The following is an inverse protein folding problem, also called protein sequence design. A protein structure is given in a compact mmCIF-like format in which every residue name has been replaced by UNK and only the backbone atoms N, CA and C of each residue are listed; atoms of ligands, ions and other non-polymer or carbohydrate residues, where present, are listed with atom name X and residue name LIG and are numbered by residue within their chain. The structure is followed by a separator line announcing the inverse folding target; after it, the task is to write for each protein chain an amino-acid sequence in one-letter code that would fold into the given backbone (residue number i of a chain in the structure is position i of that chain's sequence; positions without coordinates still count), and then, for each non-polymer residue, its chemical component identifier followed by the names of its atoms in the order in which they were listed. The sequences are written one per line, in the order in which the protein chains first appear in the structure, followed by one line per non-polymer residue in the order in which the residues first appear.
data_IF_452173480974
#
_entry.id   IF_452173480974
#
_cell.length_a   1.000
_cell.length_b   1.000
_cell.length_c   1.000
_cell.angle_alpha   90.00
_cell.angle_beta   90.00
_cell.angle_gamma   90.00
#
_symmetry.space_group_name_H-M   'P 1'
#
loop_
_entity.id
_entity.type
_entity.pdbx_description
1 polymer ?
#
# COMPACT_ATOMS: atom_id res chain seq x y z
N UNK A 1 8.61 -38.25 10.51
CA UNK A 1 7.81 -37.38 11.04
C UNK A 1 7.87 -36.23 10.07
N UNK A 2 6.52 -35.99 9.31
CA UNK A 2 5.88 -35.27 8.38
C UNK A 2 5.98 -33.61 9.14
N UNK A 3 6.25 -32.58 8.82
CA UNK A 3 6.13 -31.43 9.17
C UNK A 3 4.68 -31.06 8.66
N UNK A 4 3.53 -30.97 9.07
CA UNK A 4 2.32 -30.63 8.18
C UNK A 4 2.69 -29.10 7.88
N UNK A 5 2.96 -28.93 6.35
CA UNK A 5 2.94 -27.78 5.32
C UNK A 5 1.78 -27.10 5.63
N UNK A 6 1.36 -26.33 6.61
CA UNK A 6 0.49 -25.61 6.29
C UNK A 6 0.09 -24.51 5.48
N UNK A 7 -0.28 -24.26 4.75
CA UNK A 7 -0.70 -23.62 3.38
C UNK A 7 -0.33 -22.07 4.37
N UNK A 8 -0.16 -20.87 4.20
CA UNK A 8 0.28 -19.59 4.55
C UNK A 8 -1.14 -19.18 4.92
N UNK A 9 -1.62 -18.67 5.78
CA UNK A 9 -3.23 -18.28 6.40
C UNK A 9 -3.29 -16.53 5.51
N UNK A 10 -4.10 -16.28 5.09
CA UNK A 10 -4.48 -14.76 4.31
C UNK A 10 -4.36 -13.59 4.78
N UNK A 11 -3.81 -13.87 5.66
CA UNK A 11 -2.83 -13.05 6.93
C UNK A 11 -1.63 -12.53 6.29
N UNK A 12 -0.82 -14.03 6.38
CA UNK A 12 0.16 -13.92 5.90
C UNK A 12 0.87 -13.76 4.45
N UNK A 13 -0.27 -14.33 3.99
CA UNK A 13 0.04 -14.10 2.36
C UNK A 13 -0.17 -12.46 2.03
N UNK A 14 -1.43 -11.88 2.54
CA UNK A 14 -1.32 -10.00 2.43
C UNK A 14 0.71 -9.64 3.38
N UNK A 15 0.83 -10.10 4.28
CA UNK A 15 2.10 -9.25 4.73
C UNK A 15 3.25 -9.77 4.14
N UNK A 16 3.53 -10.70 3.32
CA UNK A 16 4.29 -11.07 2.39
C UNK A 16 4.07 -9.87 1.32
N UNK A 17 3.05 -9.81 0.42
CA UNK A 17 3.28 -9.19 -0.64
C UNK A 17 3.04 -6.91 -0.23
N UNK A 18 2.84 -6.49 1.33
CA UNK A 18 3.08 -5.57 1.61
C UNK A 18 4.30 -5.25 1.68
N UNK A 19 5.17 -6.36 2.69
CA UNK A 19 6.71 -6.40 2.74
C UNK A 19 7.33 -6.05 1.74
N UNK A 20 6.88 -6.87 0.53
CA UNK A 20 7.46 -6.50 -1.01
C UNK A 20 7.66 -5.13 -1.42
N UNK A 21 6.41 -4.91 -1.10
CA UNK A 21 5.85 -2.68 -2.10
C UNK A 21 6.07 -1.96 -1.00
N UNK A 22 6.24 -2.84 0.26
CA UNK A 22 7.00 -1.62 1.65
C UNK A 22 6.31 -0.18 2.11
N UNK A 23 5.20 0.04 1.50
CA UNK A 23 4.10 0.55 1.70
C UNK A 23 2.55 0.54 2.05
N UNK A 24 2.02 1.55 2.61
CA UNK A 24 0.66 1.36 2.26
C UNK A 24 0.39 1.25 0.55
N UNK A 25 -0.56 -0.05 0.41
CA UNK A 25 -1.02 -0.27 -1.04
C UNK A 25 -2.76 -0.20 -0.89
N UNK A 26 -3.08 -0.40 -2.39
CA UNK A 26 -4.36 -0.24 -2.71
C UNK A 26 -4.87 -2.27 -2.75
N UNK A 27 -5.46 -2.69 -1.88
CA UNK A 27 -6.08 -4.11 -1.54
C UNK A 27 -6.18 -4.73 -3.09
N UNK A 28 -6.70 -4.29 -4.06
CA UNK A 28 -6.21 -5.08 -5.60
C UNK A 28 -4.87 -5.17 -5.81
N UNK A 29 -3.87 -4.09 -5.31
CA UNK A 29 -2.10 -4.60 -6.36
C UNK A 29 -1.69 -5.63 -4.86
N UNK A 30 -2.51 -5.53 -3.82
CA UNK A 30 -1.94 -6.90 -2.82
C UNK A 30 -1.91 -7.93 -3.10
N UNK A 31 -3.28 -7.92 -3.45
CA UNK A 31 -3.98 -9.46 -4.19
C UNK A 31 -2.93 -9.56 -5.50
N UNK A 32 -3.08 -9.01 -6.35
CA UNK A 32 -2.21 -9.13 -7.87
C UNK A 32 -0.91 -9.71 -7.75
N UNK A 33 -0.12 -8.39 -6.82
CA UNK A 33 1.39 -8.79 -6.38
C UNK A 33 1.48 -10.50 -5.50
N UNK A 34 0.40 -10.71 -4.63
CA UNK A 34 0.52 -12.15 -4.42
C UNK A 34 0.29 -12.82 -5.39
N UNK A 35 -0.46 -13.45 -6.33
CA UNK A 35 -0.79 -14.22 -6.90
C UNK A 35 0.37 -13.85 -8.36
N UNK A 36 1.19 -12.90 -8.78
CA UNK A 36 1.94 -12.36 -9.56
C UNK A 36 3.19 -13.62 -8.96
N UNK A 37 3.80 -13.02 -7.50
CA UNK A 37 4.95 -13.36 -7.26
C UNK A 37 4.92 -14.83 -6.16
N UNK A 38 3.81 -15.12 -5.81
CA UNK A 38 4.00 -15.89 -4.42
C UNK A 38 2.68 -17.07 -4.61
N UNK A 39 2.26 -17.54 -5.69
CA UNK A 39 1.45 -18.46 -6.44
C UNK A 39 0.38 -18.63 -4.92
N UNK A 40 -0.27 -17.67 -4.32
CA UNK A 40 -1.23 -17.44 -3.72
C UNK A 40 -2.89 -17.04 -4.57
N UNK A 41 -3.94 -17.46 -3.49
CA UNK A 41 -5.31 -17.23 -4.19
C UNK A 41 -5.82 -16.18 -3.07
N UNK A 42 -4.92 -14.89 -2.89
CA UNK A 42 -5.70 -13.64 -2.01
C UNK A 42 -6.88 -12.75 -2.79
N UNK A 43 -7.62 -12.75 -2.33
CA UNK A 43 -8.80 -11.56 -2.79
C UNK A 43 -9.33 -10.46 -1.80
N UNK A 44 -9.30 -9.27 -3.24
CA UNK A 44 -9.71 -8.18 -2.19
C UNK A 44 -11.23 -8.19 -1.10
N UNK A 45 -11.72 -9.44 -1.39
CA UNK A 45 -12.72 -9.29 0.00
C UNK A 45 -12.34 -9.93 0.90
N UNK A 46 -11.54 -10.86 0.65
CA UNK A 46 -10.63 -11.71 1.70
C UNK A 46 -9.30 -10.39 2.46
N UNK A 47 -8.70 -9.36 1.84
CA UNK A 47 -8.15 -8.50 2.55
C UNK A 47 -9.31 -7.43 3.07
N UNK A 48 -10.48 -7.17 2.36
CA UNK A 48 -11.42 -6.38 3.48
C UNK A 48 -12.13 -7.05 4.76
N UNK A 49 -12.00 -8.21 4.63
CA UNK A 49 -12.17 -8.73 5.84
C UNK A 49 -10.99 -8.98 6.94
N UNK A 50 -9.93 -9.33 6.46
CA UNK A 50 -8.74 -9.28 7.29
C UNK A 50 -8.37 -7.90 7.99
N UNK A 51 -8.66 -6.77 7.17
CA UNK A 51 -8.71 -5.07 7.56
C UNK A 51 -9.61 -4.76 8.70
N UNK A 52 -10.66 -5.93 8.85
CA UNK A 52 -12.31 -5.45 10.16
C UNK A 52 -11.84 -6.63 11.04
N UNK A 53 -10.75 -7.23 10.77
CA UNK A 53 -10.44 -8.22 12.05
C UNK A 53 -8.85 -7.92 12.70
N UNK A 54 -9.11 -7.59 14.38
CA UNK A 54 -7.86 -6.71 14.78
C UNK A 54 -6.79 -7.71 14.78
N UNK A 55 -7.36 -8.82 14.74
CA UNK A 55 -5.91 -9.75 14.90
C UNK A 55 -5.01 -9.96 13.87
N UNK A 56 -5.82 -9.80 12.93
CA UNK A 56 -5.33 -10.28 11.11
C UNK A 56 -3.86 -9.30 10.97
N UNK A 57 -3.27 -8.72 11.97
CA UNK A 57 -2.56 -7.64 11.77
C UNK A 57 -1.95 -6.82 10.43
N UNK A 58 -3.43 -6.49 9.80
CA UNK A 58 -3.81 -5.10 9.33
C UNK A 58 -4.34 -3.94 9.47
N UNK A 59 -4.26 -3.16 8.55
CA UNK A 59 -4.99 -1.59 9.57
C UNK A 59 -4.97 -1.29 8.07
N UNK A 60 -6.14 0.10 8.25
CA UNK A 60 -6.15 0.77 7.07
C UNK A 60 -5.08 2.04 7.18
N UNK A 61 -4.51 2.47 5.63
CA UNK A 61 -3.63 3.76 5.94
C UNK A 61 -4.78 4.87 6.38
N UNK A 62 -4.11 6.41 6.54
CA UNK A 62 -4.61 7.22 7.14
C UNK A 62 -4.20 8.52 6.82
N UNK A 63 -5.71 9.09 5.91
CA UNK A 63 -4.99 9.98 5.46
C UNK A 63 -4.80 11.56 6.35
N UNK A 64 -4.38 12.44 5.69
CA UNK A 64 -3.84 13.79 6.63
C UNK A 64 -4.69 14.28 7.77
N UNK A 65 -6.27 14.02 7.26
CA UNK A 65 -7.11 14.22 8.47
C UNK A 65 -7.55 13.42 9.45
N UNK A 66 -6.56 12.04 9.41
CA UNK A 66 -6.60 10.77 10.04
C UNK A 66 -7.56 9.97 10.44
N UNK A 67 -8.30 10.08 8.88
CA UNK A 67 -9.72 9.47 8.44
C UNK A 67 -8.92 8.28 7.67
N UNK A 68 -9.76 6.91 7.75
CA UNK A 68 -9.10 6.01 7.11
C UNK A 68 -9.68 6.07 5.42
N UNK A 69 -8.49 5.42 4.45
CA UNK A 69 -8.41 5.44 3.21
C UNK A 69 -9.38 4.29 2.39
N UNK A 70 -10.06 4.82 1.76
CA UNK A 70 -10.76 3.62 1.69
C UNK A 70 -10.28 2.40 0.37
N UNK A 71 -9.94 1.55 0.59
CA UNK A 71 -9.30 0.33 0.37
C UNK A 71 -7.70 0.26 0.00
N UNK A 72 -6.91 1.21 1.14
CA UNK A 72 -5.52 1.09 0.88
C UNK A 72 -5.26 0.62 2.76
N UNK A 73 -4.56 -0.27 2.43
CA UNK A 73 -4.46 -1.06 3.46
C UNK A 73 -2.36 -1.24 3.81
N UNK A 74 -2.19 -1.38 4.88
CA UNK A 74 -1.11 -1.26 5.90
C UNK A 74 -1.01 -2.41 6.52
N UNK A 75 0.59 -2.92 7.30
CA UNK A 75 0.29 -3.44 8.22
C UNK A 75 0.52 -2.49 9.84
N UNK A 76 0.00 -3.27 10.61
CA UNK A 76 -0.39 -2.52 11.78
C UNK A 76 0.53 -2.40 13.02
N UNK A 77 1.94 -3.08 12.25
CA UNK A 77 3.21 -3.23 13.04
C UNK A 77 4.13 -2.48 12.37
N UNK A 78 3.54 -1.26 11.11
CA UNK A 78 3.97 -0.30 10.73
C UNK A 78 4.06 0.92 11.82
N UNK A 79 4.94 1.92 11.80
CA UNK A 79 4.98 3.02 12.49
C UNK A 79 3.48 4.46 11.80
N UNK A 80 3.33 4.89 12.70
CA UNK A 80 1.91 5.81 11.73
C UNK A 80 2.56 6.70 10.58
N UNK A 81 3.77 6.99 11.19
CA UNK A 81 4.34 7.99 10.00
C UNK A 81 4.47 7.53 8.78
N UNK A 82 4.31 6.00 8.35
CA UNK A 82 4.23 5.28 7.45
C UNK A 82 3.18 5.08 6.78
N UNK A 83 2.23 5.10 7.84
CA UNK A 83 1.08 4.72 7.12
C UNK A 83 -0.10 5.78 7.19
N UNK A 84 0.12 7.28 7.31
CA UNK A 84 -0.64 8.53 6.98
C UNK A 84 -0.03 9.05 5.28
N UNK A 85 -1.21 8.93 4.83
CA UNK A 85 -0.85 8.90 3.08
C UNK A 85 -1.61 10.51 2.66
N UNK A 86 -0.76 11.13 2.83
CA UNK A 86 -1.12 12.80 2.30
C UNK A 86 -0.82 12.17 0.49
N UNK A 87 -1.21 13.32 -0.40
CA UNK A 87 -1.72 13.34 -1.52
C UNK A 87 -0.13 13.06 -2.41
N UNK A 88 0.30 13.57 -2.01
CA UNK A 88 2.09 13.26 -2.74
C UNK A 88 2.63 12.25 -2.48
N UNK A 89 2.49 11.96 -0.99
CA UNK A 89 3.03 11.05 -0.81
C UNK A 89 2.29 9.04 -1.02
N UNK A 90 0.90 9.58 -1.26
CA UNK A 90 0.43 8.33 -2.30
C UNK A 90 1.01 8.11 -3.33
N UNK A 91 1.64 8.64 -4.35
CA UNK A 91 1.62 9.10 -5.38
C UNK A 91 3.62 8.28 -5.55
N UNK A 92 4.32 9.26 -4.51
CA UNK A 92 5.63 8.34 -4.02
C UNK A 92 5.55 7.14 -3.74
N UNK A 93 5.07 6.91 -2.42
CA UNK A 93 4.78 5.59 -2.34
C UNK A 93 4.21 4.00 -3.75
N UNK A 94 3.00 4.80 -4.59
CA UNK A 94 2.57 4.23 -5.52
C UNK A 94 4.44 3.50 -6.46
N UNK A 95 4.64 4.89 -6.98
CA UNK A 95 5.99 4.65 -7.78
C UNK A 95 6.92 3.75 -7.05
N UNK A 96 7.35 4.18 -5.77
CA UNK A 96 8.43 3.13 -4.62
C UNK A 96 8.10 1.95 -4.99
N UNK A 97 6.80 1.34 -5.00
CA UNK A 97 6.36 0.08 -4.81
C UNK A 97 6.31 -0.35 -6.61
N UNK A 98 6.60 0.28 -7.06
CA UNK A 98 6.39 -0.08 -8.72
C UNK A 98 8.20 -0.34 -9.16
N UNK A 99 9.16 0.45 -8.32
CA UNK A 99 10.54 0.28 -8.69
C UNK A 99 10.46 -0.77 -7.86
N UNK A 100 10.10 -1.55 -6.64
CA UNK A 100 10.56 -2.75 -6.03
C UNK A 100 9.90 -3.70 -6.55
N UNK A 101 8.72 -3.92 -7.24
CA UNK A 101 7.96 -4.96 -8.14
C UNK A 101 9.01 -5.05 -9.21
N UNK A 102 9.10 -3.86 -10.10
CA UNK A 102 9.53 -4.55 -11.44
C UNK A 102 11.26 -4.83 -11.22
N UNK A 103 11.79 -4.34 -9.91
CA UNK A 103 13.42 -4.93 -9.49
C UNK A 103 13.54 -6.51 -8.92
N UNK A 104 12.50 -6.82 -8.39
CA UNK A 104 11.98 -8.53 -8.01
C UNK A 104 11.99 -9.03 -9.09
N UNK A 105 11.11 -8.19 -9.99
CA UNK A 105 10.68 -9.21 -11.32
C UNK A 105 12.17 -9.59 -12.17
N UNK A 106 12.63 -8.54 -12.01
CA UNK A 106 14.25 -8.51 -13.06
C UNK A 106 15.06 -9.24 -12.24
N UNK A 107 14.79 -9.98 -10.67
CA UNK A 107 16.07 -10.74 -10.52
C UNK A 107 15.36 -12.15 -10.59
N UNK A 108 14.49 -12.80 -10.84
CA UNK A 108 14.05 -14.31 -11.56
C UNK A 108 15.00 -14.43 -12.82
N UNK A 109 14.86 -15.76 -12.59
CA UNK A 109 15.41 -16.20 -14.36
C UNK A 109 14.52 -16.62 -14.74
N UNK A 110 13.20 -16.52 -14.72
CA UNK A 110 12.01 -16.27 -15.84
C UNK A 110 10.81 -15.51 -15.39
N UNK A 111 10.55 -15.29 -16.57
CA UNK A 111 9.26 -14.12 -16.55
C UNK A 111 7.78 -15.13 -16.81
N UNK A 112 6.87 -15.40 -15.84
CA UNK A 112 5.34 -15.89 -16.30
C UNK A 112 4.65 -14.46 -16.79
N UNK A 113 3.46 -15.75 -17.26
CA UNK A 113 2.39 -14.34 -17.86
C UNK A 113 2.00 -13.52 -17.08
N UNK A 114 1.80 -13.94 -15.38
CA UNK A 114 1.25 -13.10 -14.56
C UNK A 114 2.00 -12.22 -14.14
N UNK A 115 3.42 -12.01 -13.94
CA UNK A 115 4.57 -11.81 -14.18
C UNK A 115 4.56 -9.91 -14.79
N UNK A 116 4.10 -10.45 -16.26
CA UNK A 116 4.36 -9.62 -17.20
C UNK A 116 2.82 -9.03 -17.22
N UNK A 117 1.67 -9.55 -16.94
CA UNK A 117 0.62 -8.62 -16.75
C UNK A 117 0.62 -7.37 -15.49
N UNK A 118 1.45 -8.03 -14.97
CA UNK A 118 1.63 -7.01 -13.38
C UNK A 118 2.08 -5.67 -13.79
N UNK A 119 3.40 -6.22 -14.42
CA UNK A 119 4.51 -5.20 -14.90
C UNK A 119 3.38 -4.17 -15.79
N UNK A 120 2.69 -4.32 -16.91
CA UNK A 120 2.11 -3.94 -18.25
C UNK A 120 0.99 -2.92 -17.16
N UNK A 121 0.16 -3.59 -16.27
CA UNK A 121 -0.67 -3.08 -15.38
C UNK A 121 -0.16 -1.74 -14.65
N UNK A 122 0.80 -1.93 -13.60
CA UNK A 122 2.03 -0.98 -13.37
C UNK A 122 2.56 -0.08 -14.40
N UNK A 123 2.93 -0.81 -15.52
CA UNK A 123 3.44 0.62 -16.12
C UNK A 123 2.02 1.87 -16.64
N UNK A 124 0.85 1.67 -16.63
CA UNK A 124 -0.02 2.33 -16.79
C UNK A 124 0.07 3.32 -15.51
N UNK A 125 0.96 3.48 -14.50
CA UNK A 125 0.71 4.11 -13.59
C UNK A 125 2.18 4.95 -13.41
N UNK A 126 2.95 5.16 -14.85
CA UNK A 126 3.80 5.75 -14.76
C UNK A 126 4.11 6.74 -15.88
N UNK A 127 4.65 7.94 -15.89
CA UNK A 127 4.92 8.80 -17.21
C UNK A 127 5.53 7.87 -17.89
N UNK A 128 4.89 7.89 -19.25
CA UNK A 128 5.58 6.88 -20.41
C UNK A 128 6.45 6.13 -20.06
N UNK A 129 5.30 4.82 -18.93
CA UNK A 129 5.70 3.58 -18.34
C UNK A 129 5.53 2.56 -19.47
N UNK A 130 4.34 2.31 -20.17
CA UNK A 130 4.11 1.50 -20.95
C UNK A 130 4.97 1.38 -22.45
N UNK A 131 6.06 2.38 -22.43
CA UNK A 131 6.55 2.10 -23.78
C UNK A 131 7.95 2.32 -23.65
N UNK A 132 8.18 1.70 -21.83
CA UNK A 132 9.55 1.87 -21.55
C UNK A 132 10.09 0.50 -21.57
N UNK A 133 11.46 0.20 -21.58
CA UNK A 133 12.10 -0.87 -21.57
C UNK A 133 12.52 -1.08 -19.93
N UNK A 134 12.76 -0.05 -19.42
CA UNK A 134 13.52 -0.44 -18.08
C UNK A 134 12.20 0.48 -17.24
N UNK A 135 11.22 -0.04 -16.92
CA UNK A 135 9.91 0.41 -15.87
C UNK A 135 10.17 1.15 -14.71
N UNK A 136 11.71 0.11 -13.99
CA UNK A 136 12.15 0.77 -12.30
C UNK A 136 13.01 2.15 -12.95
N UNK A 137 13.49 1.96 -13.58
CA UNK A 137 14.20 3.58 -14.20
C UNK A 137 13.08 4.33 -14.40
N UNK A 138 12.48 4.59 -15.11
CA UNK A 138 11.50 5.56 -15.87
C UNK A 138 10.45 5.71 -14.15
N UNK A 139 9.95 4.61 -13.52
CA UNK A 139 9.57 5.46 -12.10
C UNK A 139 10.47 5.95 -11.25
N UNK A 140 11.71 5.53 -11.22
CA UNK A 140 12.87 6.45 -10.15
C UNK A 140 12.55 7.85 -10.75
N UNK A 141 12.88 8.11 -12.30
CA UNK A 141 13.02 9.52 -12.59
C UNK A 141 11.85 9.93 -12.44
N UNK A 142 10.35 9.37 -12.66
CA UNK A 142 9.13 9.97 -11.93
C UNK A 142 9.36 10.34 -10.34
N UNK A 143 9.56 9.28 -9.23
CA UNK A 143 9.70 9.74 -8.03
C UNK A 143 10.51 10.86 -7.85
N UNK A 144 11.84 11.37 -8.25
CA UNK A 144 12.46 12.33 -8.33
C UNK A 144 11.83 13.92 -8.44
N UNK A 145 11.04 13.30 -9.42
CA UNK A 145 10.53 14.48 -9.83
C UNK A 145 9.13 15.68 -8.97
N UNK A 146 8.87 14.40 -7.88
CA UNK A 146 8.03 14.73 -6.91
C UNK A 146 8.83 15.48 -5.33
N UNK A 147 10.12 15.42 -5.30
CA UNK A 147 10.72 15.54 -4.07
C UNK A 147 10.34 16.99 -3.95
N UNK A 148 10.12 18.15 -4.37
CA UNK A 148 9.80 19.42 -4.68
C UNK A 148 8.64 19.39 -3.31
N UNK A 149 7.94 18.33 -4.76
CA UNK A 149 5.94 19.06 -3.90
C UNK A 149 5.90 17.69 -2.55
N UNK A 150 7.06 17.06 -2.37
CA UNK A 150 6.86 16.20 -0.78
C UNK A 150 7.10 17.11 -0.12
N UNK A 151 8.41 17.79 -0.58
CA UNK A 151 8.38 18.89 1.10
C UNK A 151 7.64 19.83 1.20
N UNK A 152 6.89 20.16 0.13
CA UNK A 152 5.51 21.15 0.15
C UNK A 152 4.63 20.70 1.13
N UNK A 153 4.46 19.13 1.14
CA UNK A 153 3.43 18.28 2.43
C UNK A 153 4.16 18.25 3.64
N UNK A 154 5.25 18.36 4.22
CA UNK A 154 6.11 18.25 5.36
C UNK A 154 5.33 18.81 6.50
N UNK A 155 4.99 20.31 6.62
CA UNK A 155 4.12 20.78 7.54
C UNK A 155 2.77 20.08 7.76
N UNK A 156 2.53 19.92 6.63
CA UNK A 156 0.71 18.90 6.58
C UNK A 156 0.90 17.40 7.11
N UNK A 157 1.93 16.52 6.72
CA UNK A 157 2.53 15.42 7.63
C UNK A 157 2.39 15.72 8.95
N UNK A 158 3.54 16.86 9.31
CA UNK A 158 4.17 17.02 10.91
C UNK A 158 2.66 17.43 11.67
N UNK A 159 1.61 18.34 10.96
CA UNK A 159 0.36 18.43 12.09
C UNK A 159 -0.06 17.14 12.43
N UNK A 160 -0.65 16.44 11.17
CA UNK A 160 -1.59 15.27 11.51
C UNK A 160 -0.74 14.24 12.26
N UNK A 161 0.76 14.02 12.45
CA UNK A 161 1.88 12.95 13.46
C UNK A 161 1.44 14.16 14.97
N UNK A 162 1.47 14.98 14.74
CA UNK A 162 1.43 16.11 16.12
C UNK A 162 -0.16 15.32 16.71
N UNK A 163 -1.48 15.59 16.02
CA UNK A 163 -2.64 15.77 16.35
C UNK A 163 -2.69 14.10 16.56
N UNK A 164 -1.96 12.78 16.15
CA UNK A 164 -2.07 11.55 16.69
C UNK A 164 -1.61 11.16 17.26
N UNK A 165 -0.30 11.87 18.64
CA UNK A 165 -0.35 11.87 19.66
C UNK A 165 -1.52 11.56 21.11
N UNK A 166 -2.54 12.25 20.75
CA UNK A 166 -3.52 12.14 21.57
C UNK A 166 -4.85 11.49 21.19
N UNK A 167 -4.66 10.53 20.16
CA UNK A 167 -5.26 9.48 20.07
C UNK A 167 -4.96 8.13 20.89
N UNK A 168 -6.31 7.16 21.04
CA UNK A 168 -6.02 5.89 21.25
C UNK A 168 -5.58 5.18 20.21
N UNK A 169 -5.06 4.06 20.81
CA UNK A 169 -4.48 3.33 20.09
C UNK A 169 -4.96 2.80 18.74
N UNK A 170 -6.80 2.54 18.66
CA UNK A 170 -7.22 1.56 18.06
C UNK A 170 -7.43 2.76 16.66
N UNK A 171 -8.10 4.35 16.98
CA UNK A 171 -7.70 5.38 16.37
C UNK A 171 -6.69 5.59 15.51
N UNK A 172 -5.34 4.91 16.09
CA UNK A 172 -3.94 5.51 15.50
C UNK A 172 -4.26 4.62 14.10
N UNK A 173 -4.95 3.58 14.77
CA UNK A 173 -4.79 2.00 13.07
C UNK A 173 -5.90 2.14 12.40
N UNK A 174 -7.00 2.39 12.63
CA UNK A 174 -8.57 2.71 12.12
C UNK A 174 -9.21 3.81 11.42
N UNK A 175 -8.09 5.10 12.29
CA UNK A 175 -8.76 6.24 11.84
C UNK A 175 -9.65 6.84 12.80
N UNK A 176 -10.39 8.34 12.96
CA UNK A 176 -10.94 8.72 13.53
C UNK A 176 -12.49 8.46 12.79
N UNK A 177 -13.29 8.19 13.18
CA UNK A 177 -14.71 7.85 12.84
C UNK A 177 -15.02 9.25 11.81
N UNK A 178 -15.43 9.49 11.03
CA UNK A 178 -16.04 10.59 10.67
C UNK A 178 -17.75 10.57 11.02
N UNK A 179 -17.30 11.99 12.29
CA UNK A 179 -18.81 12.30 12.58
C UNK A 179 -19.71 12.58 11.67
N UNK A 180 -20.88 12.31 11.52
CA UNK A 180 -21.88 12.71 10.43
C UNK A 180 -21.87 13.97 10.74
N UNK A 181 -21.10 15.11 10.18
CA UNK A 181 -21.81 16.26 10.15
C UNK A 181 -23.60 16.21 9.94
N UNK A 182 -24.43 16.62 10.84
CA UNK A 182 -25.93 16.58 10.75
C UNK A 182 -25.72 17.88 9.68
N UNK A 183 -25.98 17.31 8.22
CA UNK A 183 -26.33 18.56 7.64
C UNK A 183 -27.94 19.34 8.01
N UNK A 184 -27.36 20.20 8.09
CA UNK A 184 -28.35 21.55 8.61
C UNK A 184 -29.48 21.38 6.96
N UNK A 185 -30.42 21.08 7.42
CA UNK A 185 -31.89 21.35 7.03
C UNK A 185 -31.79 23.41 6.73
N UNK A 186 -31.43 23.52 5.24
CA UNK A 186 -31.94 25.13 5.49
C UNK A 186 -32.91 25.00 3.90
#
# INVERSE_FOLDING_TARGET
MKIPITLPTAGEQARHALLLLGAPAPARLVAQVHAALFDGDLSVPALAALVRDREAGLCAALDADLAAVPGLIALADWPLERRLMTPVARRACSLAMIIRVAEFIAMRASLGPAEHRLLRELAQDVPHGPESLDLAERARVALESLCAAQAAEEPLRAAALSRAVSLEAEQRLYGIPAVPHQRGRE
#
